data_IF_390453789237
#
_entry.id   IF_390453789237
#
_cell.length_a   1.000
_cell.length_b   1.000
_cell.length_c   1.000
_cell.angle_alpha   90.00
_cell.angle_beta   90.00
_cell.angle_gamma   90.00
#
_symmetry.space_group_name_H-M   'P 1'
#
loop_
_entity.id
_entity.type
_entity.pdbx_description
1 polymer ?
#
# COMPACT_ATOMS: atom_id res chain seq x y z
N UNK A 1 15.53 2.92 -5.42
CA UNK A 1 13.64 2.58 -6.07
C UNK A 1 13.79 2.69 -7.42
N UNK A 2 13.89 1.85 -7.74
CA UNK A 2 13.48 2.35 -9.25
C UNK A 2 11.69 2.21 -9.81
N UNK A 3 10.91 3.00 -10.58
CA UNK A 3 9.96 2.66 -10.51
C UNK A 3 9.11 1.81 -11.39
N UNK A 4 8.16 1.18 -11.61
CA UNK A 4 7.96 -0.30 -12.73
C UNK A 4 7.62 0.91 -14.02
N UNK A 5 7.43 -0.08 -15.29
CA UNK A 5 7.75 0.44 -16.34
C UNK A 5 5.93 0.02 -17.09
N UNK A 6 5.69 0.43 -16.16
CA UNK A 6 4.17 0.65 -16.67
C UNK A 6 3.20 2.28 -16.55
N UNK A 7 2.18 2.04 -17.14
CA UNK A 7 1.27 3.32 -17.42
C UNK A 7 0.19 3.91 -16.03
N UNK A 8 0.92 5.12 -15.76
CA UNK A 8 -0.21 5.55 -14.80
C UNK A 8 -1.57 5.14 -14.97
N UNK A 9 -2.54 4.67 -14.14
CA UNK A 9 -3.96 3.83 -13.91
C UNK A 9 -4.16 2.84 -14.71
N UNK A 10 -3.26 2.12 -14.99
CA UNK A 10 -3.22 0.60 -15.80
C UNK A 10 -4.30 -0.27 -14.66
N UNK A 11 -4.16 -0.55 -12.96
CA UNK A 11 -4.49 -1.43 -12.87
C UNK A 11 -5.98 -1.17 -11.68
N UNK A 12 -7.22 -2.30 -11.43
CA UNK A 12 -8.16 -1.84 -10.76
C UNK A 12 -7.85 -2.66 -9.16
N UNK A 13 -6.59 -3.21 -9.23
CA UNK A 13 -6.58 -4.27 -8.44
C UNK A 13 -4.82 -4.77 -7.95
N UNK A 14 -4.26 -4.04 -6.78
CA UNK A 14 -3.24 -4.25 -6.30
C UNK A 14 -3.18 -5.28 -5.36
N UNK A 15 -2.01 -6.56 -5.20
CA UNK A 15 -2.10 -7.51 -3.83
C UNK A 15 -0.87 -7.55 -3.75
N UNK A 16 -0.60 -6.85 -2.07
CA UNK A 16 1.33 -6.88 -1.45
C UNK A 16 1.03 -7.83 -0.77
N UNK A 17 2.63 -8.62 -0.31
CA UNK A 17 2.46 -9.22 0.76
C UNK A 17 4.02 -9.34 0.80
N UNK A 18 4.55 -9.19 2.22
CA UNK A 18 6.19 -8.95 2.28
C UNK A 18 7.08 -7.88 2.01
N UNK A 19 6.00 -6.70 2.13
CA UNK A 19 7.23 -5.39 2.26
C UNK A 19 7.89 -5.26 3.21
N UNK A 20 7.86 -5.81 4.36
CA UNK A 20 8.91 -5.52 5.82
C UNK A 20 10.33 -6.02 4.84
N UNK A 21 10.31 -7.27 4.07
CA UNK A 21 10.99 -7.52 3.55
C UNK A 21 11.91 -6.69 2.35
N UNK A 22 11.11 -6.46 1.64
CA UNK A 22 11.76 -4.77 0.70
C UNK A 22 12.41 -3.76 1.30
N UNK A 23 11.88 -3.50 2.42
CA UNK A 23 12.43 -2.14 2.98
C UNK A 23 13.86 -2.47 3.93
N UNK A 24 13.54 -3.64 4.39
CA UNK A 24 14.79 -4.56 5.15
C UNK A 24 15.92 -5.13 4.41
N UNK A 25 16.87 -4.94 4.06
CA UNK A 25 18.13 -5.60 3.65
C UNK A 25 18.17 -6.85 5.09
N UNK A 26 18.47 -8.23 4.89
CA UNK A 26 19.57 -9.00 5.61
C UNK A 26 20.18 -8.77 5.37
N UNK A 27 21.18 -7.87 7.18
CA UNK A 27 22.26 -7.85 7.39
C UNK A 27 22.99 -6.93 6.96
N UNK A 28 22.17 -5.37 6.33
CA UNK A 28 22.20 -4.02 6.10
C UNK A 28 21.53 -2.73 6.76
N UNK A 29 21.69 -2.20 7.46
CA UNK A 29 21.16 -1.10 7.84
C UNK A 29 20.45 0.08 7.05
N UNK A 30 20.89 -0.33 5.23
CA UNK A 30 20.53 0.45 4.51
C UNK A 30 19.09 -0.57 3.88
N UNK A 31 17.50 0.94 3.46
CA UNK A 31 16.90 0.19 2.95
C UNK A 31 17.17 0.31 1.33
N UNK A 32 16.51 -0.85 0.69
CA UNK A 32 16.23 -0.64 -0.96
C UNK A 32 15.58 0.26 -1.21
N UNK A 33 14.13 0.27 -0.33
CA UNK A 33 13.39 1.42 -0.84
C UNK A 33 12.45 1.57 -0.19
N UNK A 34 12.28 3.11 0.24
CA UNK A 34 11.13 3.95 1.14
C UNK A 34 9.93 3.51 0.88
N UNK A 35 9.20 3.33 2.10
CA UNK A 35 7.92 2.42 1.93
C UNK A 35 7.00 3.62 1.22
N UNK A 36 7.39 5.37 1.72
CA UNK A 36 6.49 6.64 0.82
C UNK A 36 6.48 6.14 -0.85
N UNK A 37 8.28 6.07 -0.93
CA UNK A 37 8.38 5.82 -2.15
C UNK A 37 7.51 4.30 -3.20
N UNK A 38 7.49 3.20 -2.61
CA UNK A 38 6.47 2.68 -2.82
C UNK A 38 4.86 2.97 -2.89
N UNK A 39 4.64 3.54 -2.26
CA UNK A 39 3.08 3.37 -1.70
C UNK A 39 3.11 4.63 -2.82
N UNK A 40 3.18 6.04 -3.35
CA UNK A 40 3.68 6.63 -4.43
C UNK A 40 3.07 6.06 -5.89
N UNK A 41 4.27 5.07 -5.94
CA UNK A 41 3.68 4.39 -7.21
C UNK A 41 2.95 3.82 -7.32
N UNK A 42 2.26 2.74 -6.20
CA UNK A 42 1.07 1.98 -6.02
C UNK A 42 -0.02 3.16 -6.56
N UNK A 43 0.26 3.95 -5.75
CA UNK A 43 -0.61 5.44 -6.18
C UNK A 43 -0.33 5.83 -7.77
N UNK A 44 0.39 6.30 -8.37
CA UNK A 44 0.76 6.11 -10.20
C UNK A 44 -0.02 5.43 -10.86
N UNK A 45 0.41 4.28 -10.15
CA UNK A 45 -0.11 2.53 -11.01
C UNK A 45 -1.85 2.50 -10.90
N UNK A 46 -2.70 2.65 -10.19
CA UNK A 46 -3.70 2.51 -9.23
C UNK A 46 -4.83 3.35 -10.18
N UNK A 47 -6.08 2.93 -10.46
CA UNK A 47 -7.21 3.61 -11.39
C UNK A 47 -7.61 3.75 -9.75
N UNK A 48 -8.45 5.52 -10.12
CA UNK A 48 -9.44 6.10 -9.15
C UNK A 48 -10.18 5.15 -8.89
N UNK A 49 -10.85 4.40 -7.65
CA UNK A 49 -11.52 3.62 -6.86
C UNK A 49 -11.00 1.84 -6.82
N UNK A 50 -9.79 1.66 -6.99
CA UNK A 50 -9.12 0.61 -7.78
C UNK A 50 -8.59 0.65 -5.90
N UNK A 51 -8.73 -0.55 -5.66
CA UNK A 51 -8.52 -1.39 -4.51
C UNK A 51 -7.02 -1.90 -4.37
N UNK A 52 -6.25 -1.88 -3.00
CA UNK A 52 -5.06 -2.66 -2.41
C UNK A 52 -5.01 -3.60 -1.87
N UNK A 53 -4.90 -4.08 -1.67
CA UNK A 53 -4.68 -5.31 -0.08
C UNK A 53 -3.35 -5.90 -0.05
N UNK A 54 -2.92 -5.58 1.25
CA UNK A 54 -1.77 -5.75 1.68
C UNK A 54 -1.48 -6.76 2.94
N UNK A 55 -0.49 -7.99 3.05
CA UNK A 55 -0.87 -8.85 4.00
C UNK A 55 0.91 -8.80 4.36
N UNK A 56 0.91 -7.97 5.82
CA UNK A 56 2.45 -7.83 6.92
C UNK A 56 1.94 -7.66 7.79
N UNK A 57 3.54 -7.59 8.33
CA UNK A 57 3.69 -7.67 10.01
C UNK A 57 2.73 -6.38 10.43
N UNK A 58 2.29 -6.58 11.60
CA UNK A 58 1.09 -5.26 12.19
C UNK A 58 1.78 -3.70 12.13
N UNK A 59 3.41 -4.12 12.23
CA UNK A 59 4.25 -2.67 12.32
C UNK A 59 4.49 -2.01 10.93
N UNK A 60 4.16 -2.62 10.14
CA UNK A 60 4.21 -2.22 8.60
C UNK A 60 3.09 -1.67 8.06
N UNK A 61 1.65 -2.76 8.66
CA UNK A 61 0.48 -2.59 8.00
C UNK A 61 0.21 -0.81 8.93
N UNK A 62 0.49 -0.89 10.08
CA UNK A 62 0.22 0.72 10.80
C UNK A 62 0.97 1.96 10.00
N UNK A 63 2.06 1.57 9.45
CA UNK A 63 2.96 2.50 8.52
C UNK A 63 1.85 3.03 7.55
N UNK A 64 1.59 2.13 6.36
CA UNK A 64 0.93 1.67 5.24
C UNK A 64 -0.37 2.71 5.92
N UNK A 65 -0.79 1.89 6.74
CA UNK A 65 -2.48 2.57 7.05
C UNK A 65 -2.11 4.57 6.85
N UNK A 66 -1.35 4.96 7.88
CA UNK A 66 -0.67 6.55 7.45
C UNK A 66 -0.39 7.34 6.42
N UNK A 67 0.08 6.10 5.92
CA UNK A 67 0.96 6.59 4.53
C UNK A 67 -1.05 6.93 3.51
N UNK A 68 -1.34 5.76 3.82
CA UNK A 68 -2.69 5.62 2.54
C UNK A 68 -3.22 6.87 2.74
N UNK A 69 -3.86 7.04 4.07
CA UNK A 69 -4.58 8.31 4.40
C UNK A 69 -4.04 9.16 4.17
N UNK A 70 -3.03 9.49 3.87
CA UNK A 70 -2.26 11.13 3.85
C UNK A 70 -2.02 11.20 1.53
N UNK A 71 -2.26 10.35 1.33
CA UNK A 71 -2.63 10.01 -0.01
C UNK A 71 -4.35 10.11 -0.26
N UNK A 72 -4.61 10.36 0.25
CA UNK A 72 -6.01 10.13 0.85
C UNK A 72 -7.00 8.74 0.21
N UNK A 73 -6.53 7.83 0.50
CA UNK A 73 -7.19 6.35 0.17
C UNK A 73 -7.36 6.27 1.68
N UNK A 74 -9.11 5.54 1.29
CA UNK A 74 -9.84 5.03 2.44
C UNK A 74 -9.38 3.89 2.94
N UNK A 75 -8.38 3.30 4.09
CA UNK A 75 -8.31 2.24 4.51
C UNK A 75 -9.15 1.66 5.87
N UNK A 76 -9.01 -0.07 5.75
CA UNK A 76 -9.41 -1.14 6.63
C UNK A 76 -8.58 -1.56 6.94
N UNK A 77 -7.86 -2.07 8.12
CA UNK A 77 -7.29 -3.06 8.89
C UNK A 77 -8.04 -4.08 9.42
N UNK A 78 -7.87 -5.67 8.78
CA UNK A 78 -8.65 -6.49 9.03
C UNK A 78 -7.61 -7.64 9.76
N UNK A 79 -7.64 -8.18 10.50
CA UNK A 79 -7.15 -9.21 11.42
C UNK A 79 -6.79 -10.35 10.57
N UNK A 80 -5.65 -11.36 10.75
CA UNK A 80 -5.86 -12.56 9.60
C UNK A 80 -6.98 -13.54 10.10
N UNK A 81 -7.10 -14.58 9.14
CA UNK A 81 -7.81 -15.39 9.79
C UNK A 81 -7.59 -16.12 11.03
N UNK A 82 -8.71 -17.00 11.53
CA UNK A 82 -7.94 -17.55 12.87
C UNK A 82 -7.33 -18.66 12.74
N UNK A 83 -7.34 -19.30 11.87
CA UNK A 83 -6.98 -20.64 11.07
C UNK A 83 -5.30 -20.68 10.81
N UNK A 84 -4.82 -19.21 10.51
CA UNK A 84 -3.40 -18.98 9.35
C UNK A 84 -2.34 -18.83 11.04
N UNK A 85 -1.57 -19.39 10.75
CA UNK A 85 -0.23 -19.34 11.81
C UNK A 85 0.67 -18.06 10.90
N UNK A 86 1.05 -16.73 12.01
CA UNK A 86 1.82 -16.24 12.28
C UNK A 86 0.75 -14.42 12.78
N UNK A 87 1.63 -13.63 12.61
CA UNK A 87 1.21 -12.43 13.44
C UNK A 87 0.53 -11.12 12.51
N UNK A 88 0.84 -11.53 11.41
CA UNK A 88 0.24 -10.83 9.73
C UNK A 88 -0.97 -10.22 10.27
N UNK A 89 -1.13 -9.25 9.79
CA UNK A 89 -2.44 -8.16 9.56
C UNK A 89 -2.61 -7.80 8.38
N UNK A 90 -4.27 -7.36 7.43
CA UNK A 90 -4.00 -7.11 6.39
C UNK A 90 -4.97 -5.82 6.10
N UNK A 91 -4.41 -5.06 5.92
CA UNK A 91 -4.96 -3.84 5.43
C UNK A 91 -5.53 -4.07 3.92
N UNK A 92 -7.22 -3.17 3.86
CA UNK A 92 -7.85 -3.23 2.27
C UNK A 92 -7.55 -1.62 2.27
N UNK A 93 -7.20 -0.99 1.28
CA UNK A 93 -7.44 0.14 0.89
C UNK A 93 -8.08 0.59 -0.16
N UNK A 94 -9.02 1.39 -0.39
CA UNK A 94 -9.25 2.34 -2.22
C UNK A 94 -8.80 3.70 -2.30
N UNK A 95 -8.64 4.11 -3.64
CA UNK A 95 -8.15 5.14 -3.56
C UNK A 95 -9.27 5.74 -3.99
N UNK A 96 -9.19 7.14 -3.49
CA UNK A 96 -11.03 7.68 -3.91
C UNK A 96 -10.37 8.37 -5.04
N UNK A 97 -11.43 8.71 -5.92
CA UNK A 97 -11.65 9.38 -7.50
C UNK A 97 -12.08 10.99 -6.69
N UNK A 98 -10.76 11.83 -7.15
CA UNK A 98 -10.87 12.93 -6.87
C UNK A 98 -11.67 13.96 -7.81
N UNK A 99 -12.62 14.10 -7.41
CA UNK A 99 -13.71 15.55 -8.50
C UNK A 99 -13.45 16.49 -7.66
N UNK A 100 -12.91 17.60 -8.90
CA UNK A 100 -12.80 18.73 -8.09
C UNK A 100 -14.26 19.68 -7.79
N UNK A 101 -14.65 20.18 -6.26
CA UNK A 101 -15.93 20.51 -6.40
C UNK A 101 -15.62 21.87 -7.27
N UNK A 102 -16.88 22.02 -8.69
CA UNK A 102 -17.31 22.79 -8.99
C UNK A 102 -18.14 23.53 -7.86
N UNK A 103 -17.37 24.51 -7.96
CA UNK A 103 -17.94 25.82 -6.77
C UNK A 103 -18.75 26.62 -7.44
N UNK A 104 -20.39 26.32 -7.15
CA UNK A 104 -21.14 26.93 -8.16
C UNK A 104 -21.40 28.45 -7.44
#
# INVERSE_FOLDING_TARGET
>A
CEPFSTYPRTYDFIHVAGIESLIKLPGSSKSRCNLVDLMVEMDRMLRPEGTVVIRDSPEVIDKVARIAHAVRWTATINDKEPESHGREKILVATKTFWKLTSSH
#
